data_IF_805668656604
#
_entry.id   IF_805668656604
#
_cell.length_a   1.000
_cell.length_b   1.000
_cell.length_c   1.000
_cell.angle_alpha   90.00
_cell.angle_beta   90.00
_cell.angle_gamma   90.00
#
_symmetry.space_group_name_H-M   'P 1'
#
loop_
_entity.id
_entity.type
_entity.pdbx_description
1 polymer ?
#
# COMPACT_ATOMS: atom_id res chain seq x y z
N UNK A 1 17.20 16.64 4.97
CA UNK A 1 17.66 15.57 4.21
C UNK A 1 18.92 15.47 3.97
N UNK A 2 19.99 15.10 4.79
CA UNK A 2 21.19 14.65 4.23
C UNK A 2 21.81 14.74 2.71
N UNK A 3 22.95 15.41 2.60
CA UNK A 3 23.71 15.42 1.12
C UNK A 3 24.99 14.39 1.24
N UNK A 4 25.08 13.69 0.80
CA UNK A 4 25.56 12.46 0.19
C UNK A 4 26.57 12.62 -1.02
N UNK A 5 27.96 12.69 -0.75
CA UNK A 5 29.10 12.84 -2.19
C UNK A 5 29.48 11.78 -2.88
N UNK A 6 28.55 11.31 -4.27
CA UNK A 6 28.45 10.18 -4.77
C UNK A 6 29.14 10.70 -6.30
N UNK A 7 30.20 9.92 -6.74
CA UNK A 7 31.49 10.11 -7.77
C UNK A 7 31.18 11.76 -7.66
N UNK A 8 31.83 12.35 -6.69
CA UNK A 8 31.83 13.70 -7.00
C UNK A 8 30.89 14.60 -7.25
N UNK A 9 29.22 13.98 -7.09
CA UNK A 9 28.13 15.05 -7.26
C UNK A 9 27.52 14.93 -5.62
N UNK A 10 26.94 15.83 -5.52
CA UNK A 10 26.22 15.97 -4.31
C UNK A 10 24.38 15.37 -4.55
N UNK A 11 24.28 14.48 -3.72
CA UNK A 11 23.05 13.98 -3.98
C UNK A 11 22.44 14.19 -2.38
N UNK A 12 20.71 14.55 -2.41
CA UNK A 12 19.99 14.25 -1.60
C UNK A 12 19.58 12.76 -1.07
N UNK A 13 20.30 12.12 -0.21
CA UNK A 13 19.46 10.58 0.05
C UNK A 13 18.77 10.70 1.71
N UNK A 14 18.06 9.71 1.34
CA UNK A 14 17.16 9.69 2.58
C UNK A 14 17.54 8.14 3.33
N UNK A 15 18.73 8.53 4.11
CA UNK A 15 19.39 7.29 4.98
C UNK A 15 18.44 6.56 5.70
N UNK A 16 17.93 7.21 6.19
CA UNK A 16 16.66 6.65 7.66
C UNK A 16 15.62 5.71 6.60
N UNK A 17 15.16 5.83 5.83
CA UNK A 17 14.22 5.26 4.44
C UNK A 17 15.06 4.06 4.07
N UNK A 18 16.36 4.57 3.51
CA UNK A 18 17.10 2.94 3.29
C UNK A 18 17.44 1.93 3.79
N UNK A 19 17.67 2.75 5.47
CA UNK A 19 17.98 1.14 6.53
C UNK A 19 16.82 1.15 7.02
N UNK A 20 15.92 1.57 6.78
CA UNK A 20 14.40 0.63 7.31
C UNK A 20 13.89 -0.29 6.56
N UNK A 21 14.26 -0.41 5.45
CA UNK A 21 14.08 -1.69 4.34
C UNK A 21 14.51 -2.95 4.82
N UNK A 22 15.31 -2.89 5.76
CA UNK A 22 16.48 -4.09 6.26
C UNK A 22 16.20 -4.31 7.59
N UNK A 23 15.97 -5.41 7.92
CA UNK A 23 15.71 -6.43 8.97
C UNK A 23 17.20 -5.87 10.02
N UNK A 24 16.62 -5.59 10.72
CA UNK A 24 17.55 -4.97 12.09
C UNK A 24 17.50 -5.69 13.15
N UNK A 25 18.60 -6.54 14.17
CA UNK A 25 18.51 -6.93 15.34
C UNK A 25 18.91 -5.97 16.47
N UNK A 26 17.96 -5.78 17.36
CA UNK A 26 17.69 -4.62 18.33
C UNK A 26 17.84 -3.66 17.88
N UNK A 27 17.34 -2.81 17.21
CA UNK A 27 17.16 -1.78 16.80
C UNK A 27 16.48 -0.70 17.77
N UNK A 28 17.32 0.38 17.60
CA UNK A 28 16.50 1.56 18.50
C UNK A 28 17.24 2.86 17.50
N UNK A 29 15.87 3.19 17.33
CA UNK A 29 16.25 4.17 16.25
C UNK A 29 16.03 6.17 16.86
N UNK A 30 17.01 6.74 16.93
CA UNK A 30 16.88 8.09 17.56
C UNK A 30 17.05 8.93 16.63
N UNK A 31 16.77 10.32 16.80
CA UNK A 31 16.59 11.18 15.50
C UNK A 31 17.77 11.13 15.07
N UNK A 32 18.98 11.46 15.70
CA UNK A 32 19.89 11.59 15.51
C UNK A 32 20.85 10.49 14.52
N UNK A 33 20.41 9.22 15.05
CA UNK A 33 21.26 8.09 14.93
C UNK A 33 20.47 6.87 15.14
N UNK A 34 20.41 5.99 14.31
CA UNK A 34 20.77 4.30 14.74
C UNK A 34 21.34 3.38 15.41
N UNK A 35 20.94 3.21 16.51
CA UNK A 35 21.84 2.14 17.17
C UNK A 35 20.88 0.46 17.12
N UNK A 36 22.12 -0.35 16.62
CA UNK A 36 21.85 -1.66 16.70
C UNK A 36 23.16 -2.66 16.97
N UNK A 37 22.29 -3.99 17.12
CA UNK A 37 23.30 -4.90 16.45
C UNK A 37 23.95 -4.90 15.36
N UNK A 38 25.34 -4.83 15.53
CA UNK A 38 26.35 -4.68 14.37
C UNK A 38 26.36 -6.15 13.07
N UNK A 39 25.75 -5.85 11.55
CA UNK A 39 25.27 -6.72 10.63
C UNK A 39 26.83 -7.38 10.70
N UNK A 40 27.91 -7.01 10.68
CA UNK A 40 28.80 -7.49 10.20
C UNK A 40 29.71 -8.92 11.15
N UNK A 41 28.84 -9.16 12.42
CA UNK A 41 29.66 -10.19 13.39
C UNK A 41 28.19 -11.20 13.51
N UNK A 42 28.46 -12.30 14.26
CA UNK A 42 27.45 -12.97 14.57
C UNK A 42 27.42 -12.34 16.01
N UNK A 43 27.82 -11.90 16.99
CA UNK A 43 27.41 -11.30 18.20
C UNK A 43 26.07 -10.51 18.21
N UNK A 44 25.52 -10.46 18.82
CA UNK A 44 23.97 -9.62 18.98
C UNK A 44 24.11 -8.64 20.20
N UNK A 45 25.21 -8.60 20.62
CA UNK A 45 25.31 -7.63 21.42
C UNK A 45 25.43 -5.78 20.57
N UNK A 46 24.72 -4.79 21.42
CA UNK A 46 24.47 -3.41 20.45
C UNK A 46 25.81 -2.76 20.78
N UNK A 47 26.55 -2.87 19.56
CA UNK A 47 27.63 -1.58 19.24
C UNK A 47 27.41 -0.98 18.20
N UNK A 48 26.85 -1.41 16.94
CA UNK A 48 26.61 -0.47 15.94
C UNK A 48 25.52 0.54 16.00
N UNK A 49 26.20 1.86 15.26
CA UNK A 49 25.70 2.72 14.97
C UNK A 49 26.07 3.60 14.18
N UNK A 50 24.32 4.33 13.12
CA UNK A 50 24.73 4.78 12.27
C UNK A 50 24.71 6.51 12.56
N UNK A 51 24.73 7.47 11.89
CA UNK A 51 24.53 8.66 11.68
C UNK A 51 23.45 9.10 11.17
N UNK A 52 22.95 9.65 11.22
CA UNK A 52 21.40 9.97 10.53
C UNK A 52 21.04 11.06 10.01
N UNK A 53 22.01 12.38 10.64
CA UNK A 53 22.30 13.89 10.42
C UNK A 53 23.61 14.11 10.35
N UNK A 54 23.56 15.61 9.79
CA UNK A 54 25.30 15.60 9.85
C UNK A 54 25.62 16.38 11.34
N UNK A 55 26.26 15.69 12.01
CA UNK A 55 27.01 16.26 13.42
C UNK A 55 28.19 16.67 13.30
N UNK A 56 28.58 17.83 14.57
CA UNK A 56 30.14 18.58 14.47
C UNK A 56 31.06 17.56 13.96
N UNK A 57 31.21 16.51 14.53
CA UNK A 57 32.04 15.21 14.60
C UNK A 57 31.96 14.30 13.57
N UNK A 58 30.89 13.80 12.82
CA UNK A 58 30.78 13.29 11.29
C UNK A 58 29.43 13.75 10.38
N UNK A 59 29.88 13.35 9.41
CA UNK A 59 28.60 13.22 8.25
C UNK A 59 27.43 12.47 8.37
N UNK A 60 26.25 12.38 7.96
CA UNK A 60 24.96 11.63 7.90
C UNK A 60 25.82 10.29 7.28
N UNK A 61 25.35 9.15 7.87
CA UNK A 61 25.75 7.84 6.71
C UNK A 61 27.07 7.64 7.08
N UNK A 62 27.86 7.86 7.92
CA UNK A 62 28.64 7.48 8.45
C UNK A 62 28.33 6.27 9.52
N UNK A 63 28.58 5.27 9.71
CA UNK A 63 28.88 4.16 10.81
C UNK A 63 29.96 3.96 11.43
N UNK A 64 29.60 3.68 12.66
CA UNK A 64 30.96 2.44 13.52
C UNK A 64 30.26 1.40 14.10
N UNK A 65 31.02 -0.03 14.45
CA UNK A 65 31.21 -0.78 15.02
C UNK A 65 32.18 -0.69 16.20
N UNK A 66 32.10 -0.30 17.59
CA UNK A 66 33.05 -0.49 18.62
C UNK A 66 33.42 -1.88 18.79
N UNK A 67 33.26 -2.85 18.23
CA UNK A 67 32.96 -4.66 18.63
C UNK A 67 33.42 -5.32 17.21
N UNK A 68 33.77 -4.46 15.91
CA UNK A 68 34.26 -5.36 14.89
C UNK A 68 35.66 -6.64 15.65
N UNK A 69 35.56 -7.42 15.04
CA UNK A 69 36.77 -7.75 15.14
C UNK A 69 37.46 -7.90 13.97
N UNK A 70 37.45 -7.65 12.83
CA UNK A 70 38.00 -6.19 12.07
C UNK A 70 38.30 -4.66 11.62
N UNK A 71 39.21 -4.67 11.73
CA UNK A 71 39.29 -2.91 11.52
C UNK A 71 38.70 -2.24 10.08
N UNK A 72 38.91 -3.08 9.14
CA UNK A 72 38.42 -2.98 8.04
C UNK A 72 36.48 -2.45 8.23
N UNK A 73 35.83 -3.32 9.17
CA UNK A 73 34.56 -3.26 9.67
C UNK A 73 34.17 -2.58 11.06
N UNK A 74 35.44 -1.88 11.39
CA UNK A 74 35.34 -1.11 12.46
C UNK A 74 34.44 0.50 12.13
N UNK A 75 34.68 0.65 11.06
CA UNK A 75 34.10 2.33 10.59
C UNK A 75 34.13 2.47 9.09
N UNK A 76 32.65 2.58 8.73
CA UNK A 76 32.70 3.44 7.15
C UNK A 76 31.95 4.41 6.75
N UNK A 77 31.65 4.13 5.33
CA UNK A 77 30.48 5.37 4.72
C UNK A 77 29.37 4.92 4.22
N UNK A 78 28.44 5.51 4.15
CA UNK A 78 27.01 4.82 3.90
C UNK A 78 26.95 3.69 2.86
N UNK A 79 27.98 3.79 1.71
CA UNK A 79 27.99 3.16 0.24
C UNK A 79 28.11 2.10 1.04
N UNK A 80 29.30 1.69 1.69
CA UNK A 80 29.82 0.41 1.94
C UNK A 80 28.98 -0.59 2.64
N UNK A 81 28.56 0.50 3.57
CA UNK A 81 27.09 -0.02 4.42
C UNK A 81 25.97 -1.14 3.80
N UNK A 82 25.44 -0.05 2.69
CA UNK A 82 24.11 -0.14 2.26
C UNK A 82 24.74 -1.60 1.11
N UNK A 83 25.89 -0.93 0.26
CA UNK A 83 26.87 -2.33 -0.07
C UNK A 83 26.47 -3.92 0.65
N UNK A 84 26.89 -3.98 1.39
CA UNK A 84 26.99 -5.11 2.81
C UNK A 84 25.54 -6.12 2.79
N UNK A 85 24.69 -4.75 2.52
CA UNK A 85 23.09 -4.88 3.74
C UNK A 85 22.24 -5.56 2.04
N UNK A 86 22.84 -5.33 0.89
CA UNK A 86 22.02 -5.42 -0.18
C UNK A 86 22.88 -6.80 -0.95
N UNK A 87 24.25 -6.91 -0.50
CA UNK A 87 25.02 -8.05 -1.07
C UNK A 87 25.40 -7.46 -2.57
N UNK A 88 25.61 -6.17 -2.81
CA UNK A 88 26.14 -5.61 -4.18
C UNK A 88 27.47 -5.13 -4.25
N UNK A 89 28.39 -4.77 -5.24
CA UNK A 89 29.10 -3.85 -4.89
C UNK A 89 29.32 -2.80 -4.35
N UNK A 90 30.52 -2.24 -4.36
CA UNK A 90 30.37 -0.10 -4.01
C UNK A 90 29.65 0.26 -4.75
N UNK A 91 30.94 -0.09 -6.38
CA UNK A 91 30.15 0.62 -7.62
C UNK A 91 28.71 0.41 -8.12
N UNK A 92 28.33 -0.86 -7.77
CA UNK A 92 26.51 -0.84 -8.17
C UNK A 92 25.85 -0.35 -7.29
N UNK A 93 26.32 -0.04 -6.00
CA UNK A 93 25.11 0.67 -4.58
C UNK A 93 25.19 2.33 -5.39
N UNK A 94 26.30 2.80 -5.64
CA UNK A 94 26.44 4.30 -6.14
C UNK A 94 25.60 4.14 -7.02
N UNK A 95 25.96 3.51 -8.58
CA UNK A 95 24.60 3.57 -9.58
C UNK A 95 23.22 3.57 -9.50
N UNK A 96 22.98 2.23 -7.96
CA UNK A 96 21.81 2.73 -7.66
C UNK A 96 21.20 3.39 -6.96
N UNK A 97 22.41 4.71 -6.54
CA UNK A 97 22.04 5.38 -5.91
C UNK A 97 21.91 6.79 -6.47
N UNK A 98 23.01 6.68 -7.82
CA UNK A 98 22.74 7.53 -8.75
C UNK A 98 21.46 7.71 -9.28
N UNK A 99 21.17 6.43 -9.74
CA UNK A 99 19.60 6.36 -10.78
C UNK A 99 18.15 6.54 -9.69
N UNK A 100 18.67 6.30 -8.53
CA UNK A 100 17.24 6.36 -7.57
C UNK A 100 17.04 7.93 -7.34
N UNK A 101 18.48 8.35 -6.72
CA UNK A 101 17.93 9.82 -6.06
C UNK A 101 18.57 10.96 -6.92
N UNK A 102 19.26 10.54 -7.75
CA UNK A 102 19.69 11.67 -8.82
C UNK A 102 19.44 11.62 -10.73
N UNK A 103 18.40 11.09 -10.63
CA UNK A 103 18.11 10.76 -12.23
C UNK A 103 18.17 12.02 -13.17
N UNK A 104 19.23 11.56 -13.94
CA UNK A 104 19.94 12.48 -14.81
C UNK A 104 18.59 13.07 -16.18
N UNK A 105 17.94 13.68 -16.26
CA UNK A 105 16.95 13.65 -17.32
C UNK A 105 17.17 13.03 -18.55
N UNK A 106 17.05 12.39 -19.06
CA UNK A 106 17.32 11.63 -20.44
C UNK A 106 16.73 12.46 -21.52
N UNK A 107 15.87 13.13 -20.79
CA UNK A 107 14.19 14.10 -22.11
C UNK A 107 14.27 15.32 -21.49
N UNK A 108 14.82 15.89 -20.61
CA UNK A 108 14.49 17.40 -20.02
C UNK A 108 13.44 17.46 -19.23
N UNK A 109 12.64 16.27 -18.65
CA UNK A 109 11.35 16.44 -17.73
C UNK A 109 12.63 16.30 -16.52
N UNK A 110 12.42 17.03 -15.69
CA UNK A 110 12.72 16.58 -13.87
C UNK A 110 11.75 16.00 -13.51
N UNK A 111 12.15 14.90 -13.08
CA UNK A 111 10.92 14.34 -11.62
C UNK A 111 11.26 15.02 -10.79
N UNK A 112 10.20 15.64 -9.94
CA UNK A 112 9.92 16.31 -8.88
C UNK A 112 9.40 15.00 -8.07
N UNK A 113 10.24 14.43 -7.18
CA UNK A 113 9.88 13.68 -5.73
C UNK A 113 8.90 14.67 -4.61
N UNK A 114 7.81 13.83 -4.31
CA UNK A 114 6.79 14.63 -3.68
C UNK A 114 7.39 13.76 -2.41
N UNK A 115 7.86 14.51 -1.78
CA UNK A 115 8.38 13.57 -0.27
C UNK A 115 6.79 12.74 0.69
N UNK A 116 7.65 11.72 0.51
CA UNK A 116 6.83 10.98 1.21
C UNK A 116 6.06 11.23 2.74
N UNK A 117 4.59 11.91 2.74
CA UNK A 117 4.10 12.58 3.69
C UNK A 117 3.67 11.48 4.48
N UNK A 118 4.48 11.52 5.79
CA UNK A 118 4.07 10.29 7.16
C UNK A 118 2.55 9.94 6.83
N UNK A 119 2.14 9.30 6.41
CA UNK A 119 0.75 8.48 6.68
C UNK A 119 0.20 8.59 7.66
N UNK A 120 -1.23 9.47 7.76
CA UNK A 120 -2.08 9.41 8.73
C UNK A 120 -2.33 8.91 9.31
N UNK A 121 -1.70 8.44 10.58
CA UNK A 121 -2.39 7.05 11.54
C UNK A 121 -3.50 6.97 10.72
N UNK A 122 -4.48 6.18 10.89
CA UNK A 122 -5.72 5.76 10.76
C UNK A 122 -6.42 6.47 11.90
N UNK A 123 -7.38 7.49 11.94
CA UNK A 123 -7.75 7.71 13.26
C UNK A 123 -8.51 6.20 13.81
N UNK A 124 -7.79 6.48 15.13
CA UNK A 124 -8.25 5.22 16.28
C UNK A 124 -9.73 5.66 16.87
N UNK A 125 -10.68 4.69 16.97
CA UNK A 125 -11.53 5.22 17.76
C UNK A 125 -11.53 5.76 19.02
N UNK A 126 -12.15 6.92 19.38
CA UNK A 126 -11.86 7.68 20.77
C UNK A 126 -12.21 6.76 21.74
N UNK A 127 -11.35 6.62 23.21
CA UNK A 127 -11.48 6.08 23.88
C UNK A 127 -12.88 6.05 24.48
N UNK A 128 -13.97 5.44 24.77
CA UNK A 128 -15.28 5.39 25.53
C UNK A 128 -15.18 5.98 27.05
N UNK A 129 -13.97 5.81 27.77
CA UNK A 129 -13.59 6.37 28.68
C UNK A 129 -13.92 7.50 28.75
N UNK A 130 -13.29 8.62 27.76
CA UNK A 130 -13.68 9.88 27.51
C UNK A 130 -15.19 10.96 27.87
N UNK A 131 -16.26 10.06 27.47
CA UNK A 131 -17.82 10.15 27.90
C UNK A 131 -18.02 9.52 29.18
N UNK A 132 -17.36 8.86 30.02
CA UNK A 132 -17.13 8.89 31.78
C UNK A 132 -17.87 9.76 32.41
N UNK A 133 -17.35 10.98 32.07
CA UNK A 133 -17.19 12.06 32.74
C UNK A 133 -18.23 13.34 32.35
N UNK A 134 -19.21 12.29 31.18
CA UNK A 134 -20.24 13.26 30.50
C UNK A 134 -21.36 13.04 31.09
N UNK A 135 -21.69 13.43 32.48
CA UNK A 135 -23.14 13.56 33.16
C UNK A 135 -23.71 14.38 32.22
N UNK A 136 -24.60 13.88 31.01
CA UNK A 136 -25.88 14.25 30.65
C UNK A 136 -26.59 14.36 31.39
N UNK A 137 -26.82 15.84 32.24
CA UNK A 137 -27.57 16.18 33.04
C UNK A 137 -28.86 16.44 32.86
N UNK A 138 -30.09 17.24 33.30
CA UNK A 138 -31.29 17.61 33.28
C UNK A 138 -31.56 18.27 32.04
N UNK A 139 -31.95 17.25 31.01
CA UNK A 139 -31.61 17.45 29.44
C UNK A 139 -32.84 18.29 29.02
N UNK A 140 -32.97 19.66 29.25
CA UNK A 140 -33.76 20.42 28.83
C UNK A 140 -33.86 20.14 27.26
N UNK A 141 -32.63 19.72 26.69
CA UNK A 141 -32.70 19.07 24.99
C UNK A 141 -33.79 17.97 25.11
N UNK A 142 -33.38 17.21 25.92
CA UNK A 142 -34.25 15.88 25.74
C UNK A 142 -35.91 15.75 26.06
N UNK A 143 -36.17 16.67 26.78
CA UNK A 143 -37.78 17.41 26.60
C UNK A 143 -37.78 18.11 25.52
N UNK A 144 -37.14 18.84 24.93
CA UNK A 144 -37.38 19.94 23.77
C UNK A 144 -37.05 18.65 22.62
N UNK A 145 -36.39 17.79 22.49
CA UNK A 145 -36.10 16.60 21.58
C UNK A 145 -37.63 15.76 21.31
N UNK A 146 -37.98 15.97 22.41
CA UNK A 146 -39.82 14.70 22.59
C UNK A 146 -40.58 15.47 22.28
N UNK A 147 -40.62 16.74 22.69
CA UNK A 147 -41.70 17.04 22.06
C UNK A 147 -41.77 17.91 20.47
N UNK A 148 -40.22 18.01 20.08
CA UNK A 148 -39.65 18.72 18.66
C UNK A 148 -40.02 17.15 17.28
N UNK A 149 -40.48 15.90 18.41
CA UNK A 149 -40.41 14.48 17.37
C UNK A 149 -41.54 14.90 16.19
N UNK A 150 -42.82 15.35 16.95
CA UNK A 150 -43.75 15.85 15.65
C UNK A 150 -43.71 16.70 14.94
N UNK A 151 -43.48 17.58 15.06
CA UNK A 151 -42.76 18.74 14.26
C UNK A 151 -41.74 18.24 13.39
N UNK A 152 -40.77 17.47 13.69
CA UNK A 152 -40.01 16.97 12.64
C UNK A 152 -40.29 16.07 11.62
N UNK A 153 -41.08 14.80 12.37
CA UNK A 153 -42.13 14.03 11.36
C UNK A 153 -42.94 14.75 10.53
N UNK A 154 -43.46 15.77 10.93
CA UNK A 154 -44.24 16.54 10.22
C UNK A 154 -43.45 17.08 8.78
N UNK A 155 -42.65 17.76 9.47
CA UNK A 155 -41.37 18.45 8.25
C UNK A 155 -40.88 17.56 7.10
N UNK A 156 -40.70 16.39 7.80
CA UNK A 156 -39.71 15.47 7.25
C UNK A 156 -41.03 14.85 6.09
N UNK A 157 -42.25 14.39 6.45
CA UNK A 157 -43.33 14.06 5.65
C UNK A 157 -43.35 14.75 4.56
N UNK A 158 -43.52 16.17 4.97
CA UNK A 158 -43.98 17.02 3.78
C UNK A 158 -42.60 17.01 2.70
N UNK A 159 -41.25 17.12 3.32
CA UNK A 159 -40.08 16.96 1.89
C UNK A 159 -39.92 15.68 1.48
N UNK A 160 -40.07 14.27 2.01
CA UNK A 160 -39.90 13.20 1.90
C UNK A 160 -40.98 12.60 1.02
N UNK A 161 -42.15 13.18 0.90
CA UNK A 161 -43.00 12.26 -0.43
C UNK A 161 -42.61 12.98 -1.58
N UNK A 162 -41.91 13.94 -1.83
CA UNK A 162 -41.77 14.73 -2.87
C UNK A 162 -40.69 14.63 -3.45
N UNK A 163 -39.43 14.14 -2.93
CA UNK A 163 -38.08 13.93 -3.50
C UNK A 163 -36.72 12.58 -3.60
N UNK A 164 -36.19 12.47 -4.44
CA UNK A 164 -34.87 11.76 -4.54
C UNK A 164 -34.02 12.11 -3.56
N UNK A 165 -34.50 12.52 -2.34
CA UNK A 165 -33.23 12.34 -1.25
C UNK A 165 -33.83 11.42 0.37
N UNK A 166 -32.79 10.65 0.32
CA UNK A 166 -32.97 9.43 1.44
C UNK A 166 -33.46 10.21 3.01
N UNK A 167 -34.44 9.65 3.30
CA UNK A 167 -35.66 10.19 4.75
C UNK A 167 -34.20 10.07 5.67
N UNK A 168 -33.38 8.72 5.93
CA UNK A 168 -33.05 9.34 7.15
C UNK A 168 -31.28 9.89 7.46
N UNK A 169 -31.40 10.96 6.28
CA UNK A 169 -30.06 11.87 6.28
C UNK A 169 -31.03 13.50 6.42
N UNK A 170 -32.26 13.85 5.96
CA UNK A 170 -32.93 14.96 6.06
C UNK A 170 -33.30 14.83 7.64
N UNK A 171 -33.70 13.51 8.36
CA UNK A 171 -33.97 13.55 9.55
C UNK A 171 -32.61 13.29 10.77
N UNK A 172 -31.18 13.14 10.16
CA UNK A 172 -30.39 13.39 10.81
C UNK A 172 -29.81 14.58 11.01
N UNK A 173 -30.11 15.65 10.24
CA UNK A 173 -29.61 16.72 9.76
C UNK A 173 -30.20 17.60 10.66
N UNK A 174 -31.92 17.71 10.47
CA UNK A 174 -32.79 17.84 11.62
C UNK A 174 -32.40 17.81 12.97
N UNK A 175 -32.07 16.23 13.29
CA UNK A 175 -31.55 16.53 14.69
C UNK A 175 -30.21 17.40 15.04
N UNK A 176 -29.19 17.68 14.23
CA UNK A 176 -28.43 18.08 14.53
C UNK A 176 -28.59 19.62 14.46
N UNK A 177 -29.19 20.11 13.60
CA UNK A 177 -29.35 21.47 13.66
C UNK A 177 -30.56 22.04 14.88
N UNK A 178 -31.46 21.10 15.54
CA UNK A 178 -32.20 21.12 16.81
C UNK A 178 -31.29 21.32 17.52
N UNK A 179 -30.59 20.62 18.09
CA UNK A 179 -29.08 20.75 18.79
C UNK A 179 -28.46 21.91 18.97
N UNK A 180 -27.74 22.16 17.76
CA UNK A 180 -27.22 24.02 17.92
C UNK A 180 -28.11 24.91 17.97
N UNK A 181 -29.28 24.73 17.38
CA UNK A 181 -30.24 26.00 17.58
C UNK A 181 -30.81 26.00 19.47
N UNK A 182 -30.96 24.85 19.81
CA UNK A 182 -30.90 24.44 21.22
C UNK A 182 -29.54 25.30 22.08
N UNK A 183 -28.67 24.81 21.76
CA UNK A 183 -27.28 25.46 22.23
C UNK A 183 -27.10 26.81 22.17
N UNK A 184 -27.66 27.51 21.16
CA UNK A 184 -27.53 28.97 20.58
C UNK A 184 -28.53 30.31 20.62
N UNK A 185 -30.16 29.59 21.18
CA UNK A 185 -30.97 30.22 21.13
C UNK A 185 -31.11 31.38 22.22
N UNK A 186 -31.50 32.89 21.91
CA UNK A 186 -32.04 33.66 22.89
C UNK A 186 -33.25 33.72 23.03
N UNK A 187 -33.49 33.03 24.16
CA UNK A 187 -35.09 32.59 24.43
C UNK A 187 -35.54 33.92 24.62
N UNK A 188 -34.97 35.11 25.04
CA UNK A 188 -35.86 36.15 25.23
C UNK A 188 -36.33 37.22 24.05
N UNK A 189 -35.66 36.82 22.58
CA UNK A 189 -35.62 37.34 21.59
C UNK A 189 -37.61 36.41 20.81
N UNK A 190 -37.67 35.28 21.39
CA UNK A 190 -38.67 34.75 20.75
C UNK A 190 -40.22 34.74 20.84
N UNK A 191 -41.40 35.62 20.37
CA UNK A 191 -42.20 35.45 20.49
C UNK A 191 -43.34 33.59 20.27
N UNK A 192 -42.84 32.82 19.51
CA UNK A 192 -43.57 31.90 19.59
C UNK A 192 -42.29 30.43 19.03
N UNK A 193 -42.07 29.79 20.07
CA UNK A 193 -40.56 28.94 19.98
C UNK A 193 -41.46 27.65 18.64
N UNK A 194 -42.47 27.14 18.76
CA UNK A 194 -42.97 26.49 17.71
C UNK A 194 -42.58 26.78 16.50
N UNK A 195 -42.72 27.84 15.91
CA UNK A 195 -43.13 28.49 14.40
C UNK A 195 -41.83 28.93 13.90
N UNK A 196 -40.36 29.16 15.51
CA UNK A 196 -39.52 29.03 14.70
C UNK A 196 -38.82 28.03 14.81
N UNK A 197 -38.50 27.30 15.92
CA UNK A 197 -38.21 25.84 15.35
C UNK A 197 -38.57 25.24 13.84
N UNK A 198 -40.21 25.55 13.62
CA UNK A 198 -40.50 24.90 12.37
C UNK A 198 -39.94 25.56 11.16
N UNK A 199 -39.35 26.97 11.64
CA UNK A 199 -38.66 27.54 10.29
C UNK A 199 -37.73 27.32 10.29
N UNK A 200 -36.87 27.02 11.25
CA UNK A 200 -34.96 26.24 10.66
C UNK A 200 -35.03 25.24 9.80
N UNK A 201 -35.97 24.28 11.03
CA UNK A 201 -35.98 22.68 10.56
C UNK A 201 -36.67 22.86 8.95
N UNK A 202 -37.49 23.72 8.47
CA UNK A 202 -37.70 23.96 6.88
C UNK A 202 -36.77 24.24 5.90
N UNK A 203 -35.93 25.29 6.72
CA UNK A 203 -35.15 26.26 6.24
C UNK A 203 -33.55 24.53 5.92
N UNK A 204 -33.21 24.35 6.92
CA UNK A 204 -32.04 23.49 6.98
C UNK A 204 -33.13 22.05 5.58
N UNK A 205 -34.23 21.12 5.58
CA UNK A 205 -34.54 20.79 4.77
C UNK A 205 -34.30 21.52 3.31
N UNK A 206 -34.02 22.14 3.23
CA UNK A 206 -34.09 23.55 1.95
C UNK A 206 -32.52 23.54 1.09
N UNK A 207 -31.95 23.80 2.84
CA UNK A 207 -30.27 23.88 2.28
C UNK A 207 -30.08 22.69 2.11
N UNK A 208 -30.33 21.15 2.23
CA UNK A 208 -29.55 19.94 1.92
C UNK A 208 -30.17 19.66 0.58
N UNK A 209 -31.47 19.81 0.41
CA UNK A 209 -31.72 19.47 -0.91
C UNK A 209 -31.58 20.35 -1.89
N UNK A 210 -31.21 21.95 -1.57
CA UNK A 210 -30.27 22.30 -2.61
C UNK A 210 -28.81 22.34 -2.69
N UNK A 211 -28.46 20.99 -1.56
CA UNK A 211 -26.95 20.77 -2.01
C UNK A 211 -25.85 21.84 -1.61
N UNK A 212 -26.11 22.63 -0.86
CA UNK A 212 -25.56 23.74 -0.21
C UNK A 212 -24.70 23.08 0.75
N UNK A 213 -24.74 22.40 1.58
CA UNK A 213 -24.80 21.06 2.44
C UNK A 213 -24.08 20.32 1.18
N UNK A 214 -22.85 20.98 0.71
CA UNK A 214 -22.32 20.16 -0.82
C UNK A 214 -21.24 19.09 -0.84
N UNK A 215 -21.40 18.72 1.04
CA UNK A 215 -20.77 17.41 1.09
C UNK A 215 -21.72 15.50 1.24
N UNK A 216 -23.09 16.13 1.07
CA UNK A 216 -23.88 15.03 1.39
C UNK A 216 -24.66 14.81 0.52
N UNK A 217 -24.91 15.86 -0.52
CA UNK A 217 -25.47 15.16 -2.39
C UNK A 217 -24.65 14.93 -2.96
N UNK A 218 -23.14 15.48 -3.17
CA UNK A 218 -22.33 14.54 -3.98
C UNK A 218 -21.72 13.59 -3.62
N UNK A 219 -21.89 12.92 -2.94
CA UNK A 219 -21.28 11.59 -2.19
C UNK A 219 -22.26 10.32 -2.27
N UNK A 220 -23.38 10.45 -2.17
CA UNK A 220 -24.33 9.24 -2.54
C UNK A 220 -25.34 9.65 -4.10
N UNK A 221 -24.85 8.85 -4.90
CA UNK A 221 -25.64 8.62 -6.12
C UNK A 221 -26.84 7.44 -5.48
N UNK A 222 -27.92 7.63 -5.78
CA UNK A 222 -28.90 7.04 -5.89
C UNK A 222 -28.25 5.43 -6.34
N UNK A 223 -28.84 4.66 -5.69
CA UNK A 223 -28.38 3.38 -7.28
C UNK A 223 -29.76 3.01 -7.25
N UNK A 224 -29.88 2.62 -8.60
CA UNK A 224 -31.07 2.22 -9.72
C UNK A 224 -31.37 0.68 -8.64
N UNK A 225 -32.67 0.91 -8.15
CA UNK A 225 -32.85 -0.18 -7.39
C UNK A 225 -33.85 -1.24 -8.47
N UNK A 226 -33.88 -0.75 -10.02
CA UNK A 226 -35.00 -1.59 -10.71
C UNK A 226 -33.36 -2.53 -11.66
N UNK A 227 -32.22 -2.13 -11.35
CA UNK A 227 -31.16 -2.82 -11.95
C UNK A 227 -31.11 -4.07 -11.61
N UNK A 228 -31.84 -5.02 -11.38
CA UNK A 228 -31.58 -6.43 -11.23
C UNK A 228 -30.34 -7.20 -11.48
N UNK A 229 -29.09 -6.34 -12.51
CA UNK A 229 -27.96 -7.12 -12.42
C UNK A 229 -26.74 -6.46 -11.38
N UNK A 230 -26.97 -5.78 -10.45
CA UNK A 230 -26.40 -4.73 -9.70
C UNK A 230 -26.45 -5.49 -8.20
N UNK A 231 -26.92 -5.84 -7.77
CA UNK A 231 -27.03 -7.02 -6.51
C UNK A 231 -25.83 -7.63 -6.72
N UNK A 232 -24.36 -6.90 -6.03
CA UNK A 232 -23.39 -7.87 -5.25
C UNK A 232 -24.04 -8.51 -4.24
N UNK A 233 -25.25 -9.69 -4.41
CA UNK A 233 -25.49 -10.79 -3.78
C UNK A 233 -23.85 -11.22 -3.35
N UNK A 234 -23.24 -11.22 -2.29
CA UNK A 234 -22.43 -11.79 -2.07
C UNK A 234 -22.51 -13.33 -1.12
N UNK A 235 -23.50 -14.20 -2.28
CA UNK A 235 -23.69 -15.40 -2.34
C UNK A 235 -22.86 -16.22 -1.88
N UNK A 236 -22.08 -16.23 -0.20
CA UNK A 236 -21.94 -17.49 0.29
C UNK A 236 -22.42 -18.79 -0.36
N UNK A 237 -22.77 -19.22 -1.40
CA UNK A 237 -23.29 -20.43 -1.71
C UNK A 237 -23.00 -21.50 -3.04
N UNK A 238 -21.86 -21.11 -3.45
CA UNK A 238 -21.63 -21.25 -4.47
C UNK A 238 -19.99 -21.82 -3.26
N UNK A 239 -20.10 -23.05 -3.16
CA UNK A 239 -18.79 -23.66 -2.46
C UNK A 239 -17.77 -23.78 -3.64
N UNK A 240 -16.88 -23.35 -3.33
CA UNK A 240 -15.70 -23.18 -4.57
C UNK A 240 -15.09 -24.36 -4.15
N UNK A 241 -15.40 -25.13 -4.99
CA UNK A 241 -14.59 -26.44 -4.94
C UNK A 241 -13.49 -25.95 -5.46
N UNK A 242 -12.53 -25.63 -4.84
CA UNK A 242 -11.16 -25.32 -5.14
C UNK A 242 -10.30 -26.68 -5.72
N UNK A 243 -11.26 -28.16 -4.94
CA UNK A 243 -10.73 -29.44 -5.79
C UNK A 243 -10.94 -29.60 -7.34
N UNK A 244 -12.15 -29.24 -8.02
CA UNK A 244 -12.54 -29.26 -9.09
C UNK A 244 -11.37 -27.88 -9.90
N UNK A 245 -11.15 -27.01 -9.63
CA UNK A 245 -10.73 -26.06 -10.25
C UNK A 245 -8.68 -26.67 -10.25
N UNK A 246 -8.45 -27.09 -9.03
CA UNK A 246 -7.24 -28.05 -9.56
C UNK A 246 -7.08 -29.04 -10.26
N UNK A 247 -8.23 -29.51 -9.97
CA UNK A 247 -8.31 -30.98 -11.01
C UNK A 247 -8.46 -30.37 -12.21
N UNK A 248 -9.28 -29.33 -12.51
CA UNK A 248 -9.23 -28.81 -14.15
C UNK A 248 -7.76 -28.29 -14.59
N UNK A 249 -7.03 -27.91 -13.25
CA UNK A 249 -5.76 -27.29 -14.18
C UNK A 249 -4.52 -28.49 -13.83
N UNK A 250 -4.79 -29.49 -13.27
CA UNK A 250 -4.16 -31.24 -13.56
C UNK A 250 -4.80 -31.41 -14.80
N UNK A 251 -5.75 -31.55 -15.19
CA UNK A 251 -6.30 -32.44 -16.49
C UNK A 251 -6.36 -31.23 -18.07
N UNK A 252 -5.25 -30.33 -18.02
CA UNK A 252 -4.30 -30.18 -19.31
C UNK A 252 -4.07 -31.07 -19.68
N UNK A 253 -4.52 -31.65 -20.35
CA UNK A 253 -3.75 -32.83 -21.59
C UNK A 253 -1.94 -32.80 -20.98
N UNK A 254 -1.93 -34.19 -20.28
CA UNK A 254 -0.48 -34.66 -20.26
C UNK A 254 0.31 -34.46 -21.49
N UNK A 255 0.89 -33.57 -22.08
CA UNK A 255 1.69 -33.56 -23.55
C UNK A 255 2.67 -34.71 -23.34
N UNK A 256 2.63 -35.68 -24.21
CA UNK A 256 3.72 -36.24 -24.23
C UNK A 256 4.75 -36.18 -24.31
N UNK A 257 5.95 -37.04 -23.43
CA UNK A 257 7.32 -36.94 -23.79
C UNK A 257 8.06 -36.62 -25.23
N UNK A 258 7.25 -37.04 -26.13
CA UNK A 258 7.30 -36.84 -27.37
C UNK A 258 7.37 -35.53 -27.93
N UNK A 259 6.17 -34.53 -27.42
CA UNK A 259 5.59 -33.39 -27.92
C UNK A 259 6.80 -32.35 -27.04
N UNK A 260 7.15 -32.75 -25.64
CA UNK A 260 8.83 -32.20 -25.05
C UNK A 260 9.69 -32.35 -26.10
N UNK A 261 9.96 -32.99 -26.56
CA UNK A 261 11.31 -33.54 -26.86
C UNK A 261 11.59 -32.32 -28.68
N UNK A 262 10.22 -32.57 -29.10
CA UNK A 262 10.10 -31.57 -30.05
C UNK A 262 10.05 -30.05 -29.91
N UNK A 263 9.63 -30.10 -28.70
CA UNK A 263 9.87 -28.62 -28.32
C UNK A 263 11.42 -28.03 -28.03
N UNK A 264 11.89 -29.05 -27.62
CA UNK A 264 13.60 -28.84 -26.81
C UNK A 264 14.29 -28.44 -28.27
N UNK A 265 13.63 -29.39 -29.47
CA UNK A 265 14.50 -29.37 -30.53
C UNK A 265 13.85 -28.03 -31.44
N UNK A 266 13.44 -27.73 -31.16
CA UNK A 266 12.58 -26.47 -31.83
C UNK A 266 13.19 -25.33 -31.40
N UNK A 267 13.39 -24.56 -30.17
CA UNK A 267 13.81 -23.85 -29.40
C UNK A 267 15.83 -24.22 -29.49
N UNK A 268 16.28 -25.36 -29.81
CA UNK A 268 17.68 -25.04 -29.75
C UNK A 268 18.37 -25.53 -30.93
N UNK A 269 17.60 -25.56 -32.57
CA UNK A 269 18.10 -25.72 -33.48
C UNK A 269 19.07 -24.41 -33.52
N UNK A 270 19.43 -22.98 -32.98
CA UNK A 270 20.24 -22.21 -33.23
C UNK A 270 20.03 -21.63 -31.85
N UNK A 271 20.53 -21.99 -31.22
CA UNK A 271 21.05 -21.68 -29.57
C UNK A 271 22.20 -22.01 -28.89
N UNK A 272 22.98 -21.06 -28.24
CA UNK A 272 24.33 -21.48 -27.64
C UNK A 272 23.97 -23.06 -26.76
N UNK A 273 25.42 -23.37 -26.21
CA UNK A 273 25.61 -24.72 -25.60
C UNK A 273 24.98 -24.55 -24.13
N UNK A 274 24.92 -23.03 -23.69
CA UNK A 274 24.50 -22.56 -22.30
C UNK A 274 23.23 -23.15 -22.52
N UNK A 275 22.17 -22.11 -23.51
CA UNK A 275 21.15 -22.56 -23.45
C UNK A 275 20.39 -23.88 -23.70
N UNK A 276 21.16 -24.17 -24.33
CA UNK A 276 20.58 -26.08 -24.77
C UNK A 276 20.49 -26.48 -23.12
N UNK A 277 21.70 -26.37 -22.77
CA UNK A 277 21.83 -27.31 -20.89
C UNK A 277 20.64 -26.55 -19.70
N UNK A 278 20.71 -25.34 -19.98
CA UNK A 278 19.40 -24.82 -19.38
C UNK A 278 17.91 -24.75 -19.57
N UNK A 279 17.80 -25.34 -21.09
CA UNK A 279 16.30 -25.80 -21.19
C UNK A 279 16.61 -27.20 -20.84
N UNK A 280 17.02 -27.93 -21.22
CA UNK A 280 17.21 -29.84 -21.08
C UNK A 280 17.55 -30.01 -19.69
N UNK A 281 17.72 -28.79 -18.36
CA UNK A 281 17.79 -28.87 -17.07
C UNK A 281 16.16 -28.81 -16.52
N UNK A 282 15.51 -28.01 -16.85
CA UNK A 282 14.20 -27.15 -16.95
C UNK A 282 13.28 -28.20 -17.15
N UNK A 283 13.80 -28.75 -17.81
CA UNK A 283 12.75 -29.72 -18.61
C UNK A 283 12.99 -31.29 -17.46
N UNK A 284 14.02 -31.38 -17.00
CA UNK A 284 14.49 -32.68 -16.63
C UNK A 284 13.68 -32.85 -14.77
N UNK A 285 13.20 -30.96 -14.31
CA UNK A 285 13.30 -30.96 -12.94
C UNK A 285 11.60 -31.09 -12.90
N UNK A 286 11.47 -31.89 -11.93
CA UNK A 286 9.85 -31.83 -11.38
C UNK A 286 9.57 -30.76 -10.69
N UNK A 287 10.16 -29.71 -10.19
CA UNK A 287 10.17 -28.43 -9.72
C UNK A 287 10.94 -27.61 -10.10
N UNK A 288 11.07 -26.54 -11.53
CA UNK A 288 12.38 -25.68 -12.08
C UNK A 288 11.98 -24.62 -11.25
N UNK A 289 13.15 -24.27 -10.03
CA UNK A 289 13.17 -23.12 -10.16
C UNK A 289 14.87 -22.71 -10.46
N UNK A 290 14.91 -21.20 -10.82
CA UNK A 290 15.62 -20.61 -11.77
C UNK A 290 17.11 -20.91 -10.99
N UNK A 291 17.15 -20.42 -9.34
CA UNK A 291 18.15 -20.63 -8.42
C UNK A 291 18.39 -22.05 -8.60
N UNK A 292 17.66 -23.37 -8.77
CA UNK A 292 18.28 -24.23 -9.03
C UNK A 292 19.01 -25.09 -9.81
N UNK A 293 18.37 -24.38 -10.95
CA UNK A 293 18.90 -24.63 -12.40
C UNK A 293 20.20 -24.20 -12.79
N UNK A 294 20.43 -22.89 -12.54
CA UNK A 294 21.71 -22.00 -12.36
C UNK A 294 22.95 -22.86 -11.45
N UNK A 295 22.27 -23.00 -10.32
CA UNK A 295 23.38 -23.74 -9.40
C UNK A 295 24.14 -25.46 -10.42
N UNK A 296 22.98 -25.54 -11.04
CA UNK A 296 23.51 -27.02 -11.82
C UNK A 296 24.21 -26.53 -12.68
N UNK A 297 23.65 -25.74 -13.84
CA UNK A 297 24.77 -25.30 -14.76
C UNK A 297 25.54 -24.40 -14.91
N UNK A 298 25.84 -24.07 -13.74
CA UNK A 298 26.68 -23.58 -13.58
C UNK A 298 26.80 -22.09 -13.73
N UNK A 299 25.68 -21.40 -13.70
CA UNK A 299 25.45 -19.92 -14.55
C UNK A 299 24.13 -19.43 -13.53
N UNK A 300 24.60 -18.32 -13.29
CA UNK A 300 23.76 -17.06 -12.27
C UNK A 300 22.20 -17.13 -12.56
N UNK A 301 21.41 -17.35 -11.40
CA UNK A 301 19.83 -17.42 -11.82
C UNK A 301 19.47 -16.31 -12.75
N UNK A 302 19.94 -15.08 -12.83
CA UNK A 302 19.10 -14.25 -13.66
C UNK A 302 19.48 -14.32 -15.06
N UNK A 303 20.78 -14.85 -15.46
CA UNK A 303 20.83 -15.19 -16.61
C UNK A 303 19.86 -16.53 -17.28
N UNK A 304 19.87 -17.59 -16.18
CA UNK A 304 18.59 -18.95 -16.30
C UNK A 304 17.46 -17.67 -16.66
N UNK A 305 16.62 -16.92 -16.10
CA UNK A 305 15.39 -16.48 -16.26
C UNK A 305 15.53 -15.45 -17.51
N UNK A 306 16.85 -14.67 -17.76
CA UNK A 306 17.07 -13.87 -18.52
C UNK A 306 16.60 -14.74 -20.80
N UNK A 307 17.50 -15.95 -19.88
CA UNK A 307 17.09 -17.25 -21.35
C UNK A 307 15.55 -17.56 -21.09
N UNK A 308 15.33 -18.40 -20.93
CA UNK A 308 13.86 -19.00 -20.58
C UNK A 308 12.56 -17.71 -20.92
N UNK A 309 13.04 -16.56 -20.20
CA UNK A 309 12.02 -15.47 -21.09
C UNK A 309 11.90 -15.05 -21.88
N UNK A 310 13.28 -15.02 -22.75
CA UNK A 310 13.95 -15.07 -23.81
C UNK A 310 13.24 -16.12 -24.65
N UNK A 311 13.40 -16.77 -24.70
CA UNK A 311 12.69 -18.25 -25.49
C UNK A 311 11.28 -18.33 -25.71
N UNK A 312 10.45 -17.05 -24.32
CA UNK A 312 9.13 -17.55 -24.30
C UNK A 312 8.61 -16.43 -25.32
N UNK A 313 9.76 -15.55 -25.01
CA UNK A 313 9.12 -14.30 -26.29
C UNK A 313 9.25 -14.48 -27.56
N UNK A 314 10.27 -15.50 -28.34
CA UNK A 314 10.32 -15.84 -29.51
C UNK A 314 9.48 -17.29 -29.79
N UNK A 315 8.42 -17.92 -28.86
CA UNK A 315 7.56 -18.99 -28.91
C UNK A 315 6.44 -18.61 -29.55
N UNK A 316 6.27 -19.54 -30.88
CA UNK A 316 5.15 -19.56 -31.51
C UNK A 316 4.26 -20.40 -31.24
N UNK A 317 2.92 -19.41 -30.40
CA UNK A 317 2.31 -20.46 -29.84
C UNK A 317 1.38 -20.85 -30.68
N UNK A 318 0.90 -20.40 -32.08
CA UNK A 318 0.02 -21.02 -33.25
C UNK A 318 0.66 -22.76 -33.38
N UNK A 319 2.03 -22.68 -33.53
CA UNK A 319 2.84 -23.84 -33.95
C UNK A 319 2.88 -25.39 -32.89
N UNK A 320 2.73 -24.76 -31.93
CA UNK A 320 3.46 -25.44 -30.32
C UNK A 320 2.23 -25.74 -29.55
N UNK A 321 1.60 -24.87 -29.07
CA UNK A 321 0.46 -24.67 -28.08
C UNK A 321 0.89 -23.47 -27.42
N UNK A 322 0.36 -23.46 -25.98
CA UNK A 322 0.63 -22.61 -25.04
C UNK A 322 2.02 -23.00 -23.89
N UNK A 323 3.04 -22.24 -24.51
CA UNK A 323 4.34 -22.15 -23.32
C UNK A 323 4.05 -22.77 -22.30
N UNK A 324 3.18 -22.13 -20.88
CA UNK A 324 2.27 -22.31 -19.98
C UNK A 324 2.08 -23.54 -19.78
N UNK A 325 1.19 -24.46 -20.68
CA UNK A 325 0.63 -25.71 -20.55
C UNK A 325 2.32 -26.89 -19.89
N UNK A 326 3.40 -25.80 -20.87
CA UNK A 326 4.41 -26.88 -20.87
C UNK A 326 5.17 -26.88 -19.39
N UNK A 327 4.96 -25.32 -19.26
CA UNK A 327 5.87 -25.03 -17.64
C UNK A 327 4.92 -25.27 -16.39
N UNK A 328 3.72 -25.32 -16.56
CA UNK A 328 3.06 -25.99 -15.53
C UNK A 328 3.99 -27.39 -14.96
N UNK A 329 3.93 -27.02 -13.93
CA UNK A 329 4.38 -28.36 -13.06
C UNK A 329 4.08 -28.18 -11.48
#
# INVERSE_FOLDING_TARGET
MPTLILNGRHVDVDIRYELEQFEWTRPKWTEDRLLAASPFRYDRTPSFYVYLEDTASAKAGYWGDSGAYDAEFARGGFVKLLAFLRAETEDETVDYLLETYAPTAKDGRLTLRLPKLKAVAKPEPLPESLLADVQAGPNDFNLLFEESRDLISKVLSDFSKTRQVIREDILSALHEKLWKWSSSVDTKKIKNAENAIIYELKKSSIDIIRGKNGTYVKRHKLMDSTAEENAATFESGAVVHIEDKVISQLDGEIKTDQDKLQLIKALTVNSDAITTAIVNEHLSSERPTYASIGSKVGVHYKKVERVIKGLAKNYDASQHGELNAFLAV
#
